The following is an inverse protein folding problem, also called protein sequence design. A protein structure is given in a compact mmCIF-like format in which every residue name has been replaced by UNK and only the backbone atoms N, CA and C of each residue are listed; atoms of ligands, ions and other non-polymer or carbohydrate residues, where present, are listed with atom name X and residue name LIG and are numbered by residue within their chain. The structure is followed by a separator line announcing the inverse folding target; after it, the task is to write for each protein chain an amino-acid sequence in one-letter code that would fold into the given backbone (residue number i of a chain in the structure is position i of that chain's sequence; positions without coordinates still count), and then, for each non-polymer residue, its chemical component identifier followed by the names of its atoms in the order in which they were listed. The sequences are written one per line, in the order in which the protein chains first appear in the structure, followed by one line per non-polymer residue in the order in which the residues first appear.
data_IF_230270990684
#
_entry.id   IF_230270990684
#
_cell.length_a   1.000
_cell.length_b   1.000
_cell.length_c   1.000
_cell.angle_alpha   90.00
_cell.angle_beta   90.00
_cell.angle_gamma   90.00
#
_symmetry.space_group_name_H-M   'P 1'
#
loop_
_entity.id
_entity.type
_entity.pdbx_description
1 polymer ?
#
# COMPACT_ATOMS: atom_id res chain seq x y z
N UNK A 1 9.68 -3.45 -74.28
CA UNK A 1 8.99 -2.28 -74.09
C UNK A 1 8.29 -2.51 -72.15
N UNK A 2 9.06 -1.98 -70.92
CA UNK A 2 7.97 -1.79 -70.02
C UNK A 2 8.06 -3.41 -68.88
N UNK A 3 9.04 -3.04 -67.78
CA UNK A 3 8.84 -4.11 -66.83
C UNK A 3 9.52 -4.07 -65.63
N UNK A 4 9.75 -2.49 -64.93
CA UNK A 4 10.46 -2.63 -63.73
C UNK A 4 9.77 -3.29 -62.69
N UNK A 5 10.23 -4.91 -62.19
CA UNK A 5 10.11 -4.93 -60.72
C UNK A 5 11.73 -4.41 -59.88
N UNK A 6 11.29 -3.99 -58.60
CA UNK A 6 12.46 -3.70 -57.72
C UNK A 6 12.55 -4.79 -57.18
N UNK A 7 14.16 -5.36 -56.66
CA UNK A 7 13.96 -6.75 -55.53
C UNK A 7 13.84 -5.98 -54.58
N UNK A 8 12.43 -6.88 -53.82
CA UNK A 8 11.70 -6.71 -52.74
C UNK A 8 13.15 -6.33 -51.55
N UNK A 9 12.72 -4.76 -50.94
CA UNK A 9 13.94 -4.85 -49.86
C UNK A 9 13.95 -6.30 -48.89
N UNK A 10 14.65 -7.28 -48.69
CA UNK A 10 14.68 -7.79 -47.47
C UNK A 10 15.67 -6.90 -46.83
N UNK A 11 14.37 -5.75 -45.97
CA UNK A 11 14.97 -5.32 -44.68
C UNK A 11 14.68 -6.95 -43.96
N UNK A 12 15.75 -8.12 -43.48
CA UNK A 12 15.67 -8.73 -42.58
C UNK A 12 16.48 -8.06 -41.94
N UNK A 13 15.79 -7.27 -40.96
CA UNK A 13 16.20 -6.66 -39.16
C UNK A 13 17.32 -7.66 -39.14
N UNK A 14 19.07 -7.23 -38.77
CA UNK A 14 20.00 -7.78 -38.50
C UNK A 14 19.27 -8.14 -37.16
N UNK A 15 19.02 -9.01 -36.65
CA UNK A 15 18.38 -9.48 -34.94
C UNK A 15 19.57 -10.48 -35.16
N UNK A 16 20.69 -9.88 -35.15
CA UNK A 16 22.05 -10.66 -34.34
C UNK A 16 21.74 -9.93 -32.94
N UNK A 17 21.60 -10.53 -31.74
CA UNK A 17 21.27 -9.68 -29.93
C UNK A 17 19.87 -10.15 -29.81
N UNK A 18 19.36 -11.11 -30.15
CA UNK A 18 18.55 -11.47 -29.05
C UNK A 18 19.28 -12.23 -27.67
N UNK A 19 19.93 -12.71 -27.79
CA UNK A 19 20.93 -13.37 -26.67
C UNK A 19 21.95 -12.56 -25.94
N UNK A 20 21.67 -10.92 -26.16
CA UNK A 20 22.98 -10.10 -25.05
C UNK A 20 21.48 -9.50 -24.80
N UNK A 21 21.05 -10.12 -23.60
CA UNK A 21 20.03 -9.66 -22.92
C UNK A 21 20.41 -9.15 -21.53
N UNK A 22 20.76 -7.71 -21.56
CA UNK A 22 21.55 -6.67 -20.57
C UNK A 22 20.84 -7.17 -19.45
N UNK A 23 21.99 -8.30 -18.70
CA UNK A 23 21.81 -8.53 -17.37
C UNK A 23 21.98 -6.65 -16.71
N UNK A 24 20.66 -6.77 -15.76
CA UNK A 24 21.30 -5.90 -14.46
C UNK A 24 21.67 -5.95 -13.79
N UNK A 25 23.25 -6.20 -13.57
CA UNK A 25 24.06 -6.93 -13.26
C UNK A 25 25.60 -5.46 -12.93
N UNK A 26 25.72 -4.70 -11.90
CA UNK A 26 27.04 -3.93 -11.67
C UNK A 26 27.72 -4.76 -11.01
N UNK A 27 29.26 -4.82 -11.47
CA UNK A 27 30.42 -5.48 -10.72
C UNK A 27 31.17 -4.39 -10.96
N UNK A 28 31.52 -4.04 -9.40
CA UNK A 28 33.01 -3.45 -9.51
C UNK A 28 34.42 -4.18 -9.79
N UNK A 29 35.11 -3.66 -10.51
CA UNK A 29 36.13 -4.51 -10.70
C UNK A 29 37.39 -3.84 -10.92
N UNK A 30 38.83 -4.30 -10.02
CA UNK A 30 39.73 -3.66 -10.42
C UNK A 30 40.87 -4.04 -11.06
N UNK A 31 41.56 -3.56 -11.77
CA UNK A 31 42.61 -4.35 -12.67
C UNK A 31 43.65 -4.66 -11.62
N UNK A 32 43.85 -6.21 -11.87
CA UNK A 32 45.15 -6.70 -10.66
C UNK A 32 46.25 -6.27 -11.61
N UNK A 33 46.78 -5.63 -12.80
CA UNK A 33 47.83 -5.26 -13.24
C UNK A 33 47.56 -3.78 -13.77
N UNK A 34 48.41 -2.91 -12.64
CA UNK A 34 48.25 -0.85 -13.11
C UNK A 34 48.52 -0.72 -14.14
N UNK A 35 47.50 0.26 -15.40
CA UNK A 35 48.10 0.74 -16.64
C UNK A 35 49.47 1.22 -15.91
N UNK A 36 50.58 1.91 -17.46
CA UNK A 36 51.56 3.09 -17.59
C UNK A 36 50.62 4.63 -16.88
N UNK A 37 51.83 5.27 -16.30
CA UNK A 37 51.11 6.29 -15.84
C UNK A 37 51.99 6.89 -17.09
N UNK A 38 50.51 8.24 -17.85
CA UNK A 38 50.95 9.14 -18.69
C UNK A 38 51.17 10.71 -18.03
N UNK A 39 51.75 11.58 -18.54
CA UNK A 39 51.51 12.78 -18.62
C UNK A 39 50.28 13.47 -18.15
N UNK A 40 49.98 14.52 -17.64
CA UNK A 40 48.50 14.95 -16.57
C UNK A 40 48.34 15.84 -18.04
N UNK A 41 46.87 15.44 -18.28
CA UNK A 41 46.74 16.16 -19.81
C UNK A 41 47.38 15.81 -21.32
N UNK A 42 48.41 14.82 -20.90
CA UNK A 42 48.73 13.87 -22.49
C UNK A 42 47.94 12.48 -23.08
N UNK A 43 48.22 12.02 -23.55
CA UNK A 43 47.49 11.19 -24.05
C UNK A 43 47.69 9.77 -23.73
N UNK A 44 46.87 9.13 -22.93
CA UNK A 44 46.81 7.66 -21.88
C UNK A 44 47.94 6.92 -23.00
N UNK A 45 48.39 6.03 -22.60
CA UNK A 45 49.44 4.67 -22.87
C UNK A 45 48.28 3.50 -23.42
N UNK A 46 48.73 3.06 -24.10
CA UNK A 46 48.06 1.89 -25.01
C UNK A 46 47.95 0.63 -23.52
N UNK A 47 46.52 0.48 -23.46
CA UNK A 47 46.43 -1.10 -22.73
C UNK A 47 47.13 -2.17 -23.32
N UNK A 48 47.81 -3.22 -22.63
CA UNK A 48 48.14 -4.23 -23.30
C UNK A 48 47.10 -5.12 -22.78
N UNK A 49 47.40 -6.35 -23.22
CA UNK A 49 46.46 -8.03 -23.01
C UNK A 49 46.75 -8.24 -21.52
N UNK A 50 47.52 -7.91 -20.51
CA UNK A 50 47.85 -7.95 -19.38
C UNK A 50 46.81 -6.75 -18.57
N UNK A 51 46.19 -6.06 -18.86
CA UNK A 51 45.26 -5.00 -17.90
C UNK A 51 44.07 -4.78 -18.14
N UNK A 52 44.01 -6.03 -19.01
CA UNK A 52 42.35 -6.87 -19.19
C UNK A 52 42.13 -8.00 -18.31
N UNK A 53 42.48 -8.22 -17.30
CA UNK A 53 42.74 -8.80 -15.58
C UNK A 53 42.42 -7.98 -15.05
N UNK A 54 40.74 -8.70 -14.34
CA UNK A 54 40.56 -7.89 -13.06
C UNK A 54 40.24 -9.07 -12.37
N UNK A 55 40.15 -8.13 -11.28
CA UNK A 55 40.18 -8.94 -9.86
C UNK A 55 38.65 -8.18 -9.09
N UNK A 56 37.38 -9.02 -8.77
CA UNK A 56 36.41 -8.71 -8.07
C UNK A 56 36.51 -8.03 -6.88
N UNK A 57 36.27 -6.96 -6.68
CA UNK A 57 36.04 -6.01 -5.52
C UNK A 57 34.68 -5.51 -4.55
N UNK A 58 33.31 -5.49 -5.78
CA UNK A 58 32.38 -5.53 -5.14
C UNK A 58 31.40 -5.76 -6.10
N UNK A 59 30.68 -6.52 -5.74
CA UNK A 59 29.05 -6.81 -6.12
C UNK A 59 27.90 -6.00 -5.73
N UNK A 60 27.55 -4.82 -6.46
CA UNK A 60 26.54 -4.00 -6.62
C UNK A 60 24.90 -4.62 -6.22
N UNK A 61 24.85 -6.07 -6.62
CA UNK A 61 23.58 -6.94 -6.86
C UNK A 61 23.38 -6.74 -5.28
N UNK A 62 24.23 -7.88 -4.62
CA UNK A 62 24.03 -7.94 -2.99
C UNK A 62 23.84 -6.82 -2.18
N UNK A 63 24.06 -5.71 -2.39
CA UNK A 63 23.99 -4.57 -1.85
C UNK A 63 22.64 -4.23 -1.72
N UNK A 64 22.38 -3.89 -0.57
CA UNK A 64 20.86 -2.93 -0.35
C UNK A 64 20.51 -1.91 -0.66
N UNK A 65 19.84 -1.83 -1.38
CA UNK A 65 19.25 -0.41 -2.04
C UNK A 65 18.56 0.47 -1.02
N UNK A 66 19.09 1.71 -1.32
CA UNK A 66 18.54 2.76 -0.52
C UNK A 66 17.15 3.04 -0.33
N UNK A 67 15.98 2.78 0.29
CA UNK A 67 15.06 3.69 0.11
C UNK A 67 14.19 5.42 -0.49
N UNK A 68 13.46 5.10 -1.36
CA UNK A 68 13.32 6.20 -1.96
C UNK A 68 12.38 6.89 -1.56
N UNK A 69 11.81 8.25 -1.44
CA UNK A 69 11.21 9.50 -0.93
C UNK A 69 10.18 9.37 -2.17
N UNK A 70 8.92 9.38 -1.51
CA UNK A 70 7.74 9.88 -2.24
C UNK A 70 6.70 10.24 -2.01
N UNK A 71 5.63 11.21 -2.65
CA UNK A 71 4.84 11.93 -2.23
C UNK A 71 3.72 12.02 -2.62
N UNK A 72 2.71 11.06 -1.70
CA UNK A 72 1.43 10.75 -2.16
C UNK A 72 0.57 11.86 -2.89
N UNK A 73 0.18 11.11 -4.32
CA UNK A 73 -0.90 12.30 -5.05
C UNK A 73 -2.64 12.30 -4.53
N UNK A 74 -2.66 11.03 -4.02
CA UNK A 74 -3.97 10.69 -3.82
C UNK A 74 -3.90 9.70 -2.49
N UNK A 75 -4.96 9.80 -1.69
CA UNK A 75 -5.61 8.56 -0.46
C UNK A 75 -4.99 7.33 -0.99
N UNK A 76 -4.56 6.78 -0.29
CA UNK A 76 -4.32 5.58 -0.33
C UNK A 76 -4.12 4.58 0.78
N UNK A 77 -5.26 3.60 0.88
CA UNK A 77 -6.22 2.77 1.88
C UNK A 77 -4.71 2.20 2.81
N UNK A 78 -4.59 1.86 3.66
CA UNK A 78 -3.86 1.66 4.57
C UNK A 78 -2.08 2.05 4.56
N UNK A 79 -1.86 3.28 3.83
CA UNK A 79 -0.60 3.70 3.44
C UNK A 79 -0.44 5.30 3.56
N UNK A 80 -1.60 6.28 3.09
CA UNK A 80 -1.44 7.44 4.23
C UNK A 80 -2.27 8.49 2.92
N UNK A 81 -2.31 9.80 3.50
CA UNK A 81 -3.21 10.96 2.69
C UNK A 81 -2.51 11.18 1.29
N UNK A 82 -3.28 12.03 0.51
CA UNK A 82 -2.55 13.20 -0.65
C UNK A 82 -1.82 14.36 0.22
N UNK A 83 -0.58 14.27 -0.33
CA UNK A 83 0.40 14.77 0.18
C UNK A 83 1.33 13.94 1.11
N UNK A 84 1.67 13.31 1.73
CA UNK A 84 1.93 12.68 2.60
C UNK A 84 3.67 12.26 2.13
N UNK A 85 4.64 12.16 2.56
CA UNK A 85 6.10 12.00 2.21
C UNK A 85 6.10 10.71 2.68
N UNK A 86 6.72 9.58 2.23
CA UNK A 86 6.76 8.54 2.48
C UNK A 86 8.19 7.85 1.86
N UNK A 87 8.67 6.89 2.91
CA UNK A 87 10.14 6.57 2.16
C UNK A 87 9.89 4.54 2.17
N UNK A 88 9.86 4.49 0.79
CA UNK A 88 9.66 3.12 0.45
C UNK A 88 10.89 2.15 0.21
N UNK A 89 10.74 0.97 0.35
CA UNK A 89 11.71 0.30 -0.64
C UNK A 89 11.04 0.80 -2.03
N UNK A 90 13.05 0.77 -3.08
CA UNK A 90 12.83 0.56 -4.32
C UNK A 90 11.61 0.01 -5.47
N UNK A 91 11.49 -1.53 -4.94
CA UNK A 91 10.80 -2.31 -5.42
C UNK A 91 9.54 -1.56 -5.32
N UNK A 92 9.03 -1.67 -4.24
CA UNK A 92 7.80 -1.40 -4.07
C UNK A 92 7.04 0.18 -4.34
N UNK A 93 8.42 0.90 -4.29
CA UNK A 93 8.18 2.44 -4.59
C UNK A 93 7.62 2.35 -6.19
N UNK A 94 8.42 1.60 -6.73
CA UNK A 94 8.33 1.40 -8.16
C UNK A 94 6.74 0.82 -8.60
N UNK A 95 6.36 -0.43 -7.96
CA UNK A 95 5.75 -1.15 -8.75
C UNK A 95 4.24 -0.79 -8.43
N UNK A 96 4.29 -0.35 -6.78
CA UNK A 96 2.84 -0.51 -6.39
C UNK A 96 2.72 1.55 -6.30
N UNK A 97 3.21 2.57 -6.64
CA UNK A 97 3.44 3.87 -6.37
C UNK A 97 3.73 4.60 -7.78
N UNK A 98 4.63 4.66 -7.73
CA UNK A 98 5.09 5.50 -9.38
C UNK A 98 4.97 5.02 -10.16
N UNK A 99 5.02 3.82 -10.90
CA UNK A 99 4.11 3.48 -12.45
C UNK A 99 2.74 3.59 -12.16
N UNK A 100 1.64 3.40 -11.11
CA UNK A 100 0.45 3.78 -11.40
C UNK A 100 0.01 4.92 -11.11
N UNK A 101 0.98 5.68 -10.72
CA UNK A 101 0.61 7.45 -11.05
C UNK A 101 0.26 7.83 -9.38
N UNK A 102 0.23 6.89 -8.18
CA UNK A 102 -0.17 6.61 -7.25
C UNK A 102 0.53 7.85 -6.09
N UNK A 103 1.79 8.01 -6.77
CA UNK A 103 2.58 9.13 -6.29
C UNK A 103 3.66 9.50 -7.07
N UNK A 104 4.47 10.56 -6.69
CA UNK A 104 5.61 11.23 -7.49
C UNK A 104 6.99 11.15 -6.71
N UNK A 105 8.08 11.51 -7.22
CA UNK A 105 9.42 11.40 -6.48
C UNK A 105 9.37 12.86 -5.37
N UNK A 106 9.66 12.55 -4.28
CA UNK A 106 10.13 13.56 -3.71
C UNK A 106 11.44 14.81 -3.70
N UNK A 107 11.75 14.82 -4.92
CA UNK A 107 12.40 15.72 -5.89
C UNK A 107 12.00 17.51 -5.04
N UNK A 108 13.14 17.94 -4.84
CA UNK A 108 13.49 19.50 -4.11
C UNK A 108 12.24 20.11 -4.94
N UNK A 109 11.99 20.28 -6.26
CA UNK A 109 11.23 21.10 -6.93
C UNK A 109 9.87 20.50 -6.87
N UNK A 110 9.22 19.22 -6.47
CA UNK A 110 8.27 18.22 -6.44
C UNK A 110 7.47 19.55 -5.41
N UNK A 111 8.80 19.47 -3.74
CA UNK A 111 8.62 19.53 -2.56
C UNK A 111 7.84 20.76 -2.45
N UNK A 112 8.83 22.08 -3.12
CA UNK A 112 8.31 22.97 -3.49
C UNK A 112 6.90 23.33 -4.03
N UNK A 113 6.73 22.62 -5.43
CA UNK A 113 5.64 23.05 -5.98
C UNK A 113 4.36 22.73 -5.49
N UNK A 114 4.89 21.52 -3.96
CA UNK A 114 3.19 21.01 -3.54
C UNK A 114 3.06 21.60 -1.85
N UNK A 115 4.26 22.70 -2.36
CA UNK A 115 4.20 23.28 -0.37
C UNK A 115 4.57 22.33 0.91
N UNK A 116 4.43 20.53 0.71
CA UNK A 116 4.52 20.16 1.88
C UNK A 116 5.37 20.21 2.77
N UNK A 117 5.05 21.52 3.53
CA UNK A 117 5.63 21.71 4.79
C UNK A 117 5.28 20.17 5.78
N UNK A 118 6.24 19.73 6.14
CA UNK A 118 6.12 19.29 7.47
C UNK A 118 5.26 19.37 8.66
N UNK A 119 5.03 20.32 9.05
CA UNK A 119 4.59 21.41 9.46
C UNK A 119 3.14 21.85 9.53
N UNK A 120 2.57 21.96 8.21
CA UNK A 120 1.60 22.35 8.12
C UNK A 120 -0.04 21.30 8.35
N UNK A 121 -0.82 21.54 9.13
CA UNK A 121 -1.96 21.28 9.64
C UNK A 121 -2.31 20.49 8.27
N UNK A 122 -2.62 18.97 8.14
CA UNK A 122 -2.62 18.37 7.04
C UNK A 122 -4.72 18.60 6.70
N UNK A 123 -4.94 19.04 5.78
CA UNK A 123 -6.26 19.40 5.86
C UNK A 123 -7.04 18.09 5.35
N UNK A 124 -8.04 17.96 6.22
CA UNK A 124 -8.61 16.99 6.89
C UNK A 124 -9.67 16.29 5.68
N UNK A 125 -8.82 15.76 4.50
CA UNK A 125 -9.43 14.83 3.93
C UNK A 125 -10.69 14.00 4.46
N UNK A 126 -11.48 13.73 3.36
CA UNK A 126 -12.94 13.38 3.61
C UNK A 126 -12.52 11.59 4.77
N UNK A 127 -11.22 11.30 4.68
CA UNK A 127 -10.81 9.96 5.69
C UNK A 127 -9.72 10.83 7.21
N UNK A 128 -10.42 10.25 8.31
CA UNK A 128 -9.12 11.23 9.42
C UNK A 128 -7.83 10.42 9.05
N UNK A 129 -8.17 8.84 9.24
CA UNK A 129 -7.13 8.31 8.88
C UNK A 129 -6.86 7.31 8.04
N UNK A 130 -5.74 6.97 6.95
CA UNK A 130 -5.50 6.10 6.38
C UNK A 130 -5.90 4.67 6.55
N UNK A 131 -6.25 4.16 7.19
CA UNK A 131 -6.77 2.62 7.97
C UNK A 131 -8.38 2.91 8.18
N UNK A 132 -9.39 3.50 7.69
CA UNK A 132 -10.67 4.17 8.23
C UNK A 132 -11.53 3.13 7.31
N UNK A 133 -10.67 3.19 5.65
CA UNK A 133 -11.55 2.53 4.66
C UNK A 133 -10.97 0.45 5.00
N UNK A 134 -10.00 0.00 5.45
CA UNK A 134 -9.77 -1.09 5.70
C UNK A 134 -10.80 -1.64 7.05
N UNK A 135 -10.92 -0.76 7.78
CA UNK A 135 -11.76 -0.82 9.22
C UNK A 135 -13.21 -1.40 8.67
N UNK A 136 -13.26 -0.39 7.77
CA UNK A 136 -15.15 -0.37 6.73
C UNK A 136 -15.18 -1.50 6.36
N UNK A 137 -13.91 -1.67 5.70
CA UNK A 137 -14.47 -3.38 5.30
C UNK A 137 -14.89 -4.93 5.42
N UNK A 138 -13.57 -4.69 7.19
CA UNK A 138 -14.01 -5.82 8.07
C UNK A 138 -15.21 -5.64 8.76
N UNK A 139 -16.14 -4.11 8.86
CA UNK A 139 -17.01 -4.15 9.86
C UNK A 139 -18.51 -4.42 8.62
N UNK A 140 -18.16 -4.13 7.60
CA UNK A 140 -19.22 -4.31 6.45
C UNK A 140 -19.76 -6.22 6.50
N UNK A 141 -18.68 -6.96 6.82
CA UNK A 141 -18.85 -8.40 6.70
C UNK A 141 -19.21 -8.94 7.83
N UNK A 142 -19.59 -8.21 8.98
CA UNK A 142 -19.76 -8.68 10.35
C UNK A 142 -21.05 -8.39 10.64
N UNK A 143 -21.73 -9.69 10.94
CA UNK A 143 -23.29 -9.62 11.58
C UNK A 143 -22.96 -9.81 12.97
N UNK A 144 -23.12 -9.28 13.89
CA UNK A 144 -23.23 -9.31 15.48
C UNK A 144 -24.12 -10.49 16.16
N UNK A 145 -23.64 -11.40 16.63
CA UNK A 145 -24.82 -12.00 17.45
C UNK A 145 -25.03 -11.63 18.93
N UNK A 146 -25.61 -11.34 19.65
CA UNK A 146 -26.09 -10.50 20.89
C UNK A 146 -27.15 -11.86 21.41
N UNK A 147 -26.14 -12.55 22.12
CA UNK A 147 -26.77 -13.73 22.96
C UNK A 147 -27.88 -12.92 24.37
N UNK A 148 -28.33 -13.34 25.07
CA UNK A 148 -29.25 -13.05 25.62
C UNK A 148 -30.13 -14.24 26.55
N UNK A 149 -30.48 -13.59 27.79
CA UNK A 149 -31.25 -14.70 28.75
C UNK A 149 -32.58 -14.99 27.82
N UNK A 150 -33.62 -16.16 28.09
CA UNK A 150 -34.50 -16.52 27.76
C UNK A 150 -35.33 -16.30 28.65
N UNK A 151 -34.89 -16.55 30.10
CA UNK A 151 -35.46 -16.82 31.68
C UNK A 151 -35.92 -15.25 31.78
N UNK A 152 -34.99 -14.70 32.09
CA UNK A 152 -35.04 -12.94 32.77
C UNK A 152 -34.94 -11.89 31.89
N UNK A 153 -35.84 -10.95 32.66
CA UNK A 153 -35.90 -9.63 31.60
C UNK A 153 -35.00 -8.95 31.59
N UNK A 154 -34.75 -8.50 30.13
CA UNK A 154 -33.52 -7.62 29.56
C UNK A 154 -33.98 -6.11 28.90
N UNK A 155 -32.63 -5.37 28.85
CA UNK A 155 -33.12 -4.18 27.94
C UNK A 155 -31.93 -4.02 27.11
N UNK A 156 -32.05 -4.15 25.87
CA UNK A 156 -30.77 -4.03 24.66
C UNK A 156 -30.26 -2.39 25.02
N UNK A 157 -29.23 -2.12 25.89
CA UNK A 157 -27.85 -1.10 25.96
C UNK A 157 -27.11 -1.14 25.27
N UNK A 158 -26.33 -0.36 24.81
CA UNK A 158 -25.18 0.22 24.23
C UNK A 158 -23.84 -0.84 24.21
N UNK A 159 -23.86 -1.43 26.14
CA UNK A 159 -22.54 -2.22 26.54
C UNK A 159 -22.92 -3.89 25.93
N UNK A 160 -23.78 -4.04 25.82
CA UNK A 160 -24.40 -4.79 24.95
C UNK A 160 -23.84 -5.37 23.88
N UNK A 161 -24.02 -4.44 23.25
CA UNK A 161 -23.38 -4.00 21.56
C UNK A 161 -21.86 -4.46 21.47
N UNK A 162 -21.51 -3.32 22.92
CA UNK A 162 -19.77 -3.16 22.84
C UNK A 162 -19.44 -4.37 23.39
N UNK A 163 -20.16 -5.63 24.32
CA UNK A 163 -19.71 -6.78 24.67
C UNK A 163 -19.34 -7.44 23.31
N UNK A 164 -19.95 -7.72 22.37
CA UNK A 164 -20.43 -8.38 21.25
C UNK A 164 -20.03 -8.18 20.20
N UNK A 165 -19.14 -6.91 20.48
CA UNK A 165 -18.19 -6.61 19.45
C UNK A 165 -16.40 -7.00 19.52
N UNK A 166 -16.80 -6.98 20.94
CA UNK A 166 -15.48 -7.79 22.03
C UNK A 166 -14.75 -8.79 21.73
N UNK A 167 -16.29 -9.75 21.67
CA UNK A 167 -16.44 -10.83 21.33
C UNK A 167 -15.79 -11.66 19.47
N UNK A 168 -16.18 -10.29 18.95
CA UNK A 168 -15.92 -10.30 17.40
C UNK A 168 -14.31 -9.65 17.32
N UNK A 169 -13.60 -9.54 18.11
CA UNK A 169 -12.52 -8.65 18.25
C UNK A 169 -12.07 -7.69 17.67
N UNK A 170 -13.19 -6.37 18.34
CA UNK A 170 -13.34 -4.95 17.58
C UNK A 170 -13.67 -4.86 18.70
N UNK A 171 -12.55 -3.78 19.19
CA UNK A 171 -12.55 -2.47 20.62
C UNK A 171 -13.41 -1.60 20.10
N UNK A 172 -14.59 -1.05 20.66
CA UNK A 172 -15.57 -0.06 20.30
C UNK A 172 -15.85 0.43 21.04
N UNK A 173 -15.65 2.06 21.85
CA UNK A 173 -16.25 2.72 22.78
C UNK A 173 -17.72 2.82 22.89
N UNK A 174 -18.46 2.99 24.02
CA UNK A 174 -20.25 3.36 24.03
C UNK A 174 -20.77 4.04 23.66
N UNK A 175 -19.77 5.52 23.53
CA UNK A 175 -19.90 7.19 22.89
C UNK A 175 -20.29 6.77 21.41
N UNK A 176 -19.44 5.99 20.73
CA UNK A 176 -19.15 5.87 19.42
C UNK A 176 -20.57 5.18 18.97
N UNK A 177 -21.34 3.98 19.76
CA UNK A 177 -22.67 3.27 19.42
C UNK A 177 -23.55 4.09 19.86
N UNK A 178 -24.90 4.28 18.79
CA UNK A 178 -26.28 5.11 18.86
C UNK A 178 -27.08 3.71 18.17
N UNK A 179 -27.52 3.25 19.93
CA UNK A 179 -28.97 2.57 18.99
C UNK A 179 -30.24 2.76 18.42
N UNK A 180 -30.89 1.77 17.99
CA UNK A 180 -32.14 2.36 17.37
C UNK A 180 -32.99 2.92 18.42
N UNK A 181 -33.92 3.85 17.70
CA UNK A 181 -35.27 4.49 18.45
C UNK A 181 -35.86 3.75 19.14
N UNK A 182 -35.99 2.50 18.86
CA UNK A 182 -37.07 1.66 19.73
C UNK A 182 -36.45 0.81 20.99
N UNK A 183 -36.74 0.78 21.61
CA UNK A 183 -36.43 0.32 23.18
C UNK A 183 -36.40 -1.22 22.95
N UNK A 184 -35.25 -2.17 22.72
CA UNK A 184 -35.76 -3.51 22.52
C UNK A 184 -35.70 -4.39 23.71
N UNK A 185 -36.95 -4.96 24.41
CA UNK A 185 -37.27 -5.71 25.24
C UNK A 185 -37.46 -7.15 25.52
N UNK A 186 -36.71 -8.20 26.02
CA UNK A 186 -36.87 -9.48 26.59
C UNK A 186 -37.48 -9.82 27.75
N UNK A 187 -37.87 -10.77 28.00
CA UNK A 187 -37.78 -12.02 27.09
C UNK A 187 -38.91 -12.48 25.83
N UNK A 188 -38.94 -11.68 25.04
CA UNK A 188 -39.63 -12.46 23.78
C UNK A 188 -39.28 -13.26 22.76
N UNK A 189 -39.44 -14.32 22.11
CA UNK A 189 -39.45 -15.65 21.42
C UNK A 189 -39.64 -15.05 19.97
N UNK A 190 -40.61 -13.77 19.66
CA UNK A 190 -40.44 -13.73 18.39
C UNK A 190 -39.63 -12.51 18.14
N UNK A 191 -38.28 -12.21 19.12
CA UNK A 191 -37.25 -11.45 18.55
C UNK A 191 -35.95 -12.08 18.31
N UNK A 192 -36.33 -13.19 18.44
CA UNK A 192 -35.28 -14.22 17.45
C UNK A 192 -35.04 -14.57 16.35
N UNK A 193 -33.80 -14.05 16.15
CA UNK A 193 -32.96 -14.25 14.56
C UNK A 193 -33.58 -13.03 13.78
N UNK A 194 -33.73 -11.84 14.71
CA UNK A 194 -34.53 -10.45 14.37
C UNK A 194 -33.06 -9.54 13.50
N UNK A 195 -33.04 -9.12 12.82
CA UNK A 195 -31.93 -8.17 12.88
C UNK A 195 -32.80 -6.58 13.18
N UNK A 196 -31.54 -5.92 13.85
CA UNK A 196 -31.29 -4.79 14.34
C UNK A 196 -30.51 -4.18 13.70
N UNK A 197 -30.56 -2.78 13.19
CA UNK A 197 -29.64 -1.92 12.87
C UNK A 197 -29.20 -0.84 13.85
N UNK A 198 -28.18 -0.90 14.28
CA UNK A 198 -27.43 0.00 14.87
C UNK A 198 -26.02 0.04 14.35
N UNK A 199 -26.03 2.02 14.63
CA UNK A 199 -25.11 2.79 14.11
C UNK A 199 -23.62 3.15 14.59
N UNK A 200 -22.83 2.59 14.29
CA UNK A 200 -21.46 2.74 14.65
C UNK A 200 -20.59 4.34 14.29
N UNK A 201 -20.57 5.30 14.95
CA UNK A 201 -19.21 6.27 14.71
C UNK A 201 -17.96 5.45 14.22
N UNK A 202 -17.11 5.58 13.14
CA UNK A 202 -15.82 5.48 12.86
C UNK A 202 -15.21 7.06 12.39
N UNK A 203 -14.88 7.86 13.34
CA UNK A 203 -14.23 8.92 12.94
C UNK A 203 -15.41 10.11 12.69
N UNK A 204 -15.19 10.46 11.33
CA UNK A 204 -16.15 10.93 10.83
C UNK A 204 -16.96 10.46 9.97
N UNK A 205 -16.85 8.82 9.88
CA UNK A 205 -17.88 8.48 9.02
C UNK A 205 -18.93 7.34 10.01
N UNK A 206 -20.17 7.83 9.67
CA UNK A 206 -21.42 6.28 10.38
C UNK A 206 -21.34 5.22 9.61
N UNK A 207 -20.99 4.31 10.50
CA UNK A 207 -21.14 2.64 9.65
C UNK A 207 -22.32 2.24 10.53
N UNK A 208 -23.31 1.08 9.65
CA UNK A 208 -24.29 0.66 9.92
C UNK A 208 -23.99 -0.76 10.21
N UNK A 209 -23.79 -1.26 11.39
CA UNK A 209 -23.78 -2.62 11.77
C UNK A 209 -25.51 -3.44 11.96
N UNK A 210 -25.19 -4.70 11.34
CA UNK A 210 -26.53 -5.61 11.56
C UNK A 210 -26.33 -6.36 12.80
N UNK A 211 -27.14 -6.37 13.49
CA UNK A 211 -27.30 -7.15 15.20
C UNK A 211 -27.89 -8.29 15.13
N UNK A 212 -28.04 -9.53 15.11
CA UNK A 212 -28.62 -10.77 15.57
C UNK A 212 -28.96 -11.04 17.16
N UNK A 213 -30.16 -11.08 17.39
CA UNK A 213 -30.73 -11.77 18.61
C UNK A 213 -30.79 -12.97 18.76
N UNK A 214 -29.91 -13.29 19.46
CA UNK A 214 -29.56 -15.29 19.95
C UNK A 214 -29.96 -15.50 21.59
N UNK A 215 -30.85 -16.12 21.25
CA UNK A 215 -31.35 -16.54 23.18
C UNK A 215 -30.70 -17.75 23.61
N UNK A 216 -30.08 -17.40 24.88
CA UNK A 216 -28.86 -18.97 25.79
C UNK A 216 -29.60 -20.14 25.44
N UNK A 217 -29.39 -21.19 24.88
CA UNK A 217 -29.60 -22.50 25.21
C UNK A 217 -29.03 -23.01 26.52
N UNK A 218 -29.54 -23.03 27.76
CA UNK A 218 -28.73 -23.56 28.53
C UNK A 218 -29.39 -24.42 28.77
N UNK A 219 -28.76 -25.26 28.31
CA UNK A 219 -29.38 -27.41 28.95
C UNK A 219 -28.96 -27.32 30.49
#
# INVERSE_FOLDING_TARGET
MFGFNPPVNKVIATGYNLLYQQTRNTFILKRKWSPPLHKKGGKPSKLRARHFVYDLVEDCNLSKQPDIKVILNQFVDGVGNAGDVLSLRPTKAYTHFLVPGLAIYASPENLAKYQIDENKPKVESNYSSPYVQRTLGCLSRLVLQITMSKTQPWTLEPWHVRTSFRKAGFVVPEHAITMPPVTIKGPDLTLQDKEFLVTVKVSLIIFKAFILLQHLQVD
#
